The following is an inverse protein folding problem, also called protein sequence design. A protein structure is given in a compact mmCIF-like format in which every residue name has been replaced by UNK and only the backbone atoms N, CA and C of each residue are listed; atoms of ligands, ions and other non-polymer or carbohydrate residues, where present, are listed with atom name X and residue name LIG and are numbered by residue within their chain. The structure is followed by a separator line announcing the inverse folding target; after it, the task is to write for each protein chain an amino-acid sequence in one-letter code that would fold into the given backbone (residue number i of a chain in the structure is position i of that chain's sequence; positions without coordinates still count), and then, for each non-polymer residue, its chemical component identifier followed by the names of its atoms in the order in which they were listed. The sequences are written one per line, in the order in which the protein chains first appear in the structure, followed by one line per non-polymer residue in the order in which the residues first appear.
data_IF_522752282403
#
_entry.id   IF_522752282403
#
_cell.length_a   1.000
_cell.length_b   1.000
_cell.length_c   1.000
_cell.angle_alpha   90.00
_cell.angle_beta   90.00
_cell.angle_gamma   90.00
#
_symmetry.space_group_name_H-M   'P 1'
#
loop_
_entity.id
_entity.type
_entity.pdbx_description
1 polymer ?
#
# COMPACT_ATOMS: atom_id res chain seq x y z
N UNK A 1 7.54 42.88 19.08
CA UNK A 1 7.25 41.92 18.20
C UNK A 1 5.91 41.83 17.55
N UNK A 2 5.70 41.39 16.21
CA UNK A 2 5.16 40.23 16.16
C UNK A 2 5.61 38.98 15.25
N UNK A 3 5.96 37.95 15.86
CA UNK A 3 5.41 36.35 15.25
C UNK A 3 6.15 35.76 14.31
N UNK A 4 6.61 35.10 14.29
CA UNK A 4 7.36 33.98 13.28
C UNK A 4 6.48 33.81 12.38
N UNK A 5 5.92 33.25 11.02
CA UNK A 5 5.04 32.75 10.47
C UNK A 5 4.60 31.38 10.92
N UNK A 6 3.62 30.84 11.54
CA UNK A 6 3.00 29.65 12.05
C UNK A 6 3.07 28.80 11.12
N UNK A 7 3.80 27.42 11.29
CA UNK A 7 3.25 26.31 10.23
C UNK A 7 1.64 25.91 10.16
N UNK A 8 1.36 27.11 8.73
CA UNK A 8 0.06 26.39 8.32
C UNK A 8 0.50 25.47 6.93
N UNK A 9 1.03 24.74 6.94
CA UNK A 9 1.21 23.64 6.20
C UNK A 9 -0.02 22.17 7.05
N UNK A 10 -0.53 22.14 8.07
CA UNK A 10 -1.33 20.92 8.57
C UNK A 10 -2.82 21.12 7.67
N UNK A 11 -2.47 20.01 7.27
CA UNK A 11 -4.29 19.65 6.53
C UNK A 11 -4.77 20.10 5.49
N UNK A 12 -4.13 20.43 4.44
CA UNK A 12 -4.81 20.12 2.59
C UNK A 12 -4.96 18.56 3.03
N UNK A 13 -6.17 18.07 2.98
CA UNK A 13 -6.41 17.11 2.10
C UNK A 13 -4.95 15.98 1.33
N UNK A 14 -4.24 15.34 1.69
CA UNK A 14 -3.33 14.92 0.27
C UNK A 14 -3.46 14.14 -0.03
N UNK A 15 -4.19 14.88 -1.28
CA UNK A 15 -3.97 14.37 -2.40
C UNK A 15 -3.08 14.41 -3.44
N UNK A 16 -2.98 13.16 -3.78
CA UNK A 16 -1.72 12.91 -4.45
C UNK A 16 -2.12 13.15 -6.13
N UNK A 17 -0.87 13.59 -6.26
CA UNK A 17 -0.95 13.90 -8.22
C UNK A 17 -0.84 12.18 -8.40
N UNK A 18 -1.38 12.19 -9.84
CA UNK A 18 -1.66 10.69 -10.26
C UNK A 18 -0.35 10.75 -10.84
N UNK A 19 1.06 11.22 -10.46
CA UNK A 19 2.45 10.70 -10.52
C UNK A 19 3.01 10.39 -9.62
N UNK A 20 2.36 10.98 -8.41
CA UNK A 20 3.07 10.15 -7.34
C UNK A 20 1.70 8.77 -6.87
N UNK A 21 0.63 8.90 -7.47
CA UNK A 21 0.12 7.65 -6.86
C UNK A 21 0.48 6.21 -8.08
N UNK A 22 1.37 6.63 -8.78
CA UNK A 22 1.47 5.84 -9.59
C UNK A 22 3.42 5.11 -8.85
N UNK A 23 4.15 6.25 -8.93
CA UNK A 23 5.29 6.31 -8.39
C UNK A 23 5.07 5.03 -6.89
N UNK A 24 4.20 5.56 -5.98
CA UNK A 24 3.76 4.50 -4.65
C UNK A 24 3.30 3.35 -5.48
N UNK A 25 2.91 3.11 -6.05
CA UNK A 25 2.55 1.76 -6.50
C UNK A 25 3.60 0.99 -6.93
N UNK A 26 3.77 0.94 -7.79
CA UNK A 26 5.90 0.97 -8.79
C UNK A 26 6.30 0.58 -7.50
N UNK A 27 6.81 1.32 -6.59
CA UNK A 27 7.81 1.64 -5.50
C UNK A 27 7.05 0.12 -4.39
N UNK A 28 5.75 0.15 -4.42
CA UNK A 28 5.17 -0.96 -3.81
C UNK A 28 5.68 -2.32 -4.02
N UNK A 29 5.38 -2.34 -5.43
CA UNK A 29 5.20 -3.73 -6.46
C UNK A 29 6.77 -3.87 -6.66
N UNK A 30 7.68 -2.91 -6.29
CA UNK A 30 8.89 -3.53 -6.68
C UNK A 30 9.68 -4.39 -5.34
N UNK A 31 8.78 -3.56 -4.42
CA UNK A 31 9.39 -4.15 -2.82
C UNK A 31 8.54 -5.77 -2.92
N UNK A 32 7.17 -5.93 -2.87
CA UNK A 32 6.86 -7.14 -2.92
C UNK A 32 7.29 -8.09 -4.27
N UNK A 33 8.07 -7.81 -5.57
CA UNK A 33 8.39 -8.58 -5.94
C UNK A 33 10.36 -9.08 -5.55
N UNK A 34 10.25 -8.72 -4.49
CA UNK A 34 11.57 -8.79 -4.04
C UNK A 34 11.85 -10.40 -3.61
N UNK A 35 12.67 -11.27 -4.03
CA UNK A 35 12.84 -12.64 -4.10
C UNK A 35 12.49 -13.68 -2.70
N UNK A 36 13.40 -12.32 -1.72
CA UNK A 36 13.25 -12.56 -0.25
C UNK A 36 12.14 -12.16 0.41
N UNK A 37 11.19 -11.28 0.07
CA UNK A 37 9.86 -10.62 0.12
C UNK A 37 8.99 -12.16 0.01
N UNK A 38 9.00 -12.95 -1.44
CA UNK A 38 8.50 -13.50 -1.93
C UNK A 38 8.35 -14.96 -1.55
N UNK A 39 9.78 -14.97 -1.08
CA UNK A 39 9.66 -16.46 -0.23
C UNK A 39 9.52 -17.00 0.65
N UNK A 40 9.39 -15.56 1.74
CA UNK A 40 9.14 -15.75 3.16
C UNK A 40 7.16 -15.54 2.88
N UNK A 41 6.62 -15.14 2.09
CA UNK A 41 5.30 -14.50 1.66
C UNK A 41 5.05 -16.26 1.42
N UNK A 42 5.34 -17.09 0.63
CA UNK A 42 5.06 -18.87 0.09
C UNK A 42 5.40 -19.69 1.57
N UNK A 43 6.99 -19.33 2.45
CA UNK A 43 7.00 -19.88 3.51
C UNK A 43 5.82 -19.67 4.60
N UNK A 44 5.00 -18.72 4.46
CA UNK A 44 3.84 -18.22 5.25
C UNK A 44 2.71 -18.82 5.01
N UNK A 45 2.60 -19.40 3.41
CA UNK A 45 1.18 -20.09 2.91
C UNK A 45 1.70 -20.94 3.64
N UNK A 46 2.84 -21.88 3.37
CA UNK A 46 3.06 -23.47 3.56
C UNK A 46 2.78 -23.84 4.88
N UNK A 47 2.83 -22.72 5.95
CA UNK A 47 2.75 -22.71 7.38
C UNK A 47 1.74 -22.99 8.24
N UNK A 48 0.38 -22.57 7.08
CA UNK A 48 -0.88 -22.37 7.28
C UNK A 48 -1.68 -23.65 6.65
N UNK A 49 -2.56 -23.86 7.24
CA UNK A 49 -3.84 -24.51 6.40
C UNK A 49 -4.90 -23.58 6.37
N UNK A 50 -4.55 -22.65 4.61
CA UNK A 50 -5.65 -21.82 4.66
C UNK A 50 -5.59 -20.49 5.47
N UNK A 51 -6.48 -19.86 5.08
CA UNK A 51 -6.71 -18.29 5.25
C UNK A 51 -7.14 -18.04 6.83
N UNK A 52 -6.22 -18.45 8.05
CA UNK A 52 -6.54 -18.67 9.47
C UNK A 52 -6.66 -17.34 10.16
N UNK A 53 -7.27 -16.43 10.84
CA UNK A 53 -6.93 -15.10 11.49
C UNK A 53 -5.68 -14.90 11.85
N UNK A 54 -4.58 -16.32 12.13
CA UNK A 54 -3.12 -15.96 12.56
C UNK A 54 -2.29 -15.65 11.04
N UNK A 55 -2.71 -16.66 10.33
CA UNK A 55 -2.11 -16.06 8.54
C UNK A 55 -2.46 -14.94 8.57
N UNK A 56 -3.97 -14.44 8.63
CA UNK A 56 -3.86 -12.74 8.02
C UNK A 56 -3.20 -12.12 8.96
N UNK A 57 -2.86 -12.13 9.84
CA UNK A 57 -2.01 -11.22 11.08
C UNK A 57 -0.96 -11.29 10.42
N UNK A 58 -0.08 -12.66 10.37
CA UNK A 58 1.20 -12.59 9.91
C UNK A 58 1.34 -11.86 8.22
N UNK A 59 0.48 -12.78 7.26
CA UNK A 59 0.37 -11.71 5.62
C UNK A 59 0.27 -10.18 6.11
N UNK A 60 -0.45 -9.46 7.17
CA UNK A 60 -0.74 -8.15 6.84
C UNK A 60 0.81 -7.89 7.52
N UNK A 61 1.72 -8.72 8.70
CA UNK A 61 2.69 -8.08 9.09
C UNK A 61 3.58 -8.31 8.37
N UNK A 62 4.07 -9.15 7.40
CA UNK A 62 4.54 -9.09 6.30
C UNK A 62 4.90 -7.94 5.62
N UNK A 63 3.64 -7.71 4.99
CA UNK A 63 3.28 -6.87 3.70
C UNK A 63 3.33 -5.25 4.64
N UNK A 64 3.31 -4.97 5.78
CA UNK A 64 3.91 -4.08 6.59
C UNK A 64 5.44 -3.53 6.47
N UNK A 65 6.15 -4.91 6.42
CA UNK A 65 7.72 -4.69 6.47
C UNK A 65 7.87 -4.16 4.75
N UNK A 66 7.03 -3.98 3.56
CA UNK A 66 7.54 -2.74 2.56
C UNK A 66 6.88 -1.81 2.99
N UNK A 67 5.46 -1.59 3.25
CA UNK A 67 4.84 -0.32 3.11
C UNK A 67 5.41 0.45 4.02
N UNK A 68 6.02 -0.02 5.06
CA UNK A 68 6.49 1.01 6.37
C UNK A 68 8.06 2.15 5.99
N UNK A 69 8.44 1.33 4.79
CA UNK A 69 9.62 2.06 4.21
C UNK A 69 9.03 2.22 3.03
N UNK A 70 7.99 2.25 2.28
CA UNK A 70 8.07 3.54 0.67
C UNK A 70 6.81 4.23 1.45
N UNK A 71 5.96 4.26 2.43
CA UNK A 71 4.80 4.83 2.73
C UNK A 71 5.68 6.42 2.97
N UNK A 72 6.04 6.67 4.02
CA UNK A 72 6.71 7.79 4.31
C UNK A 72 7.69 9.27 3.18
N UNK A 73 7.98 8.20 1.93
CA UNK A 73 8.50 8.32 0.78
C UNK A 73 7.37 9.30 -0.02
N UNK A 74 6.15 8.95 0.61
CA UNK A 74 5.21 9.68 -0.15
C UNK A 74 4.39 10.44 0.64
N UNK A 75 4.86 10.50 2.04
CA UNK A 75 4.41 11.85 2.77
C UNK A 75 3.27 11.14 4.14
N UNK A 76 3.25 9.75 3.68
CA UNK A 76 1.99 8.78 4.76
C UNK A 76 2.96 8.74 5.57
N UNK A 77 2.21 8.04 6.86
CA UNK A 77 3.17 7.30 7.72
C UNK A 77 3.49 5.92 7.54
N UNK A 78 4.89 5.36 8.14
CA UNK A 78 5.16 3.85 7.83
C UNK A 78 4.02 2.65 8.85
N UNK A 79 2.82 3.33 8.89
CA UNK A 79 2.32 2.14 9.70
C UNK A 79 0.82 1.40 9.28
N UNK A 80 -0.46 1.49 10.28
CA UNK A 80 -1.33 1.03 9.41
C UNK A 80 -2.35 2.61 9.37
N UNK A 81 -1.95 3.36 10.00
CA UNK A 81 -2.26 4.48 9.69
C UNK A 81 -2.52 5.71 8.65
N UNK A 82 -0.93 5.48 8.15
CA UNK A 82 -0.88 5.56 6.75
C UNK A 82 -0.90 4.98 5.66
N UNK A 83 -0.76 3.54 6.06
CA UNK A 83 -1.94 2.48 5.14
C UNK A 83 -2.88 2.97 4.49
N UNK A 84 -4.03 3.14 5.51
CA UNK A 84 -5.32 3.62 5.57
C UNK A 84 -5.51 5.12 4.94
N UNK A 85 -4.81 5.68 5.41
CA UNK A 85 -4.69 7.20 4.56
C UNK A 85 -4.24 7.34 3.23
N UNK A 86 -3.42 5.84 2.73
CA UNK A 86 -3.33 6.02 1.53
C UNK A 86 -3.94 5.27 0.63
N UNK A 87 -4.51 4.25 0.98
CA UNK A 87 -6.04 3.98 0.01
C UNK A 87 -7.12 4.83 0.26
N UNK A 88 -7.22 5.72 1.24
CA UNK A 88 -8.27 6.42 1.04
C UNK A 88 -7.76 7.53 -0.34
N UNK A 89 -6.65 8.04 -0.04
CA UNK A 89 -5.77 9.08 -1.72
C UNK A 89 -6.16 8.00 -2.66
N UNK A 90 -6.03 6.69 -2.57
CA UNK A 90 -5.92 5.86 -4.30
C UNK A 90 -7.31 5.77 -4.65
N UNK A 91 -8.34 6.61 -3.90
CA UNK A 91 -9.77 6.41 -4.21
C UNK A 91 -10.08 7.77 -5.62
N UNK A 92 -9.06 8.57 -5.40
CA UNK A 92 -9.27 9.21 -6.76
C UNK A 92 -8.68 8.85 -8.82
N UNK A 93 -8.11 7.64 -8.18
CA UNK A 93 -7.66 7.16 -9.38
C UNK A 93 -7.81 5.45 -9.61
N UNK A 94 -9.02 4.86 -9.35
CA UNK A 94 -10.09 3.73 -9.31
C UNK A 94 -10.16 3.66 -10.75
N UNK A 95 -10.43 4.75 -11.64
CA UNK A 95 -10.99 4.92 -13.06
C UNK A 95 -9.57 5.40 -13.77
N UNK A 96 -8.45 5.28 -13.68
CA UNK A 96 -7.53 5.26 -13.90
C UNK A 96 -6.75 4.01 -14.31
N UNK A 97 -6.94 3.92 -16.14
CA UNK A 97 -6.39 2.32 -16.48
C UNK A 97 -5.20 1.91 -16.10
N UNK A 98 -3.83 3.10 -16.24
CA UNK A 98 -2.76 2.66 -16.12
C UNK A 98 -2.41 2.28 -14.11
N UNK A 99 -3.06 3.03 -13.57
CA UNK A 99 -3.21 2.20 -12.15
C UNK A 99 -3.98 1.46 -11.47
N UNK A 100 -5.33 1.38 -11.97
CA UNK A 100 -5.95 -0.08 -12.04
C UNK A 100 -5.13 -1.32 -12.57
N UNK A 101 -3.92 -1.62 -13.41
CA UNK A 101 -3.18 -2.31 -13.85
C UNK A 101 -2.44 -2.90 -12.95
N UNK A 102 -1.34 -1.61 -12.41
CA UNK A 102 -0.35 -1.59 -11.66
C UNK A 102 -1.17 -2.06 -10.44
N UNK A 103 -2.44 -1.61 -9.28
CA UNK A 103 -3.10 -2.31 -8.48
C UNK A 103 -3.40 -3.86 -9.04
N UNK A 104 -4.05 -3.90 -10.10
CA UNK A 104 -4.33 -5.57 -9.99
C UNK A 104 -2.84 -6.62 -10.09
N UNK A 105 -1.29 -6.24 -10.83
CA UNK A 105 -0.44 -6.77 -10.72
C UNK A 105 0.13 -6.73 -9.29
N UNK A 106 -0.15 -6.23 -8.42
CA UNK A 106 0.60 -6.13 -7.14
C UNK A 106 -0.45 -7.19 -6.08
N UNK A 107 -1.79 -7.26 -6.38
CA UNK A 107 -2.77 -8.02 -6.09
C UNK A 107 -2.77 -9.35 -6.53
N UNK A 108 -2.07 -9.54 -7.33
CA UNK A 108 -1.74 -11.03 -7.95
C UNK A 108 -0.33 -11.63 -7.48
N UNK A 109 0.62 -10.28 -7.50
CA UNK A 109 1.84 -10.91 -6.70
C UNK A 109 1.49 -11.36 -5.10
N UNK A 110 0.96 -10.68 -4.57
CA UNK A 110 0.45 -10.78 -3.28
C UNK A 110 -1.17 -11.77 -2.89
N UNK A 111 -1.17 -12.65 -3.51
CA UNK A 111 -2.35 -13.97 -3.59
C UNK A 111 -3.86 -13.16 -3.26
N UNK A 112 -4.23 -11.90 -3.34
CA UNK A 112 -4.95 -11.23 -3.24
C UNK A 112 -6.20 -11.18 -4.53
N UNK A 113 -6.36 -11.93 -5.71
CA UNK A 113 -6.64 -11.64 -6.94
C UNK A 113 -8.48 -12.00 -6.53
N UNK A 114 -8.88 -12.37 -5.49
CA UNK A 114 -10.49 -12.90 -4.86
C UNK A 114 -11.18 -11.18 -4.17
N UNK A 115 -10.50 -10.63 -4.01
CA UNK A 115 -10.95 -9.53 -3.18
C UNK A 115 -10.87 -7.98 -3.99
N UNK A 116 -10.39 -8.16 -5.70
CA UNK A 116 -10.62 -7.23 -6.20
C UNK A 116 -11.67 -7.17 -7.50
N UNK A 117 -13.16 -7.91 -7.42
CA UNK A 117 -13.59 -7.56 -8.23
C UNK A 117 -14.52 -5.97 -7.69
N UNK A 118 -14.88 -5.15 -7.97
CA UNK A 118 -16.19 -4.14 -8.01
C UNK A 118 -17.35 -5.26 -8.30
N UNK A 119 -17.75 -5.79 -7.79
CA UNK A 119 -19.05 -6.39 -7.94
C UNK A 119 -19.70 -5.09 -9.21
N UNK A 120 -20.72 -5.19 -10.34
CA UNK A 120 -21.27 -4.36 -11.17
C UNK A 120 -22.32 -3.14 -10.39
#
# INVERSE_FOLDING_TARGET
QPARPKQRGRERERVLSRRQALGLQLELKRGFQEGAFQQRLRDLEARHEGRTPAFEAERRALFMTVQQAVLPRYGFQGDVHGLLSMMWAFQAFVSDPEFVRESNEICLLLGLHEQLLPTP
#
